data_IF_554037824343
#
_entry.id   IF_554037824343
#
_cell.length_a   1.000
_cell.length_b   1.000
_cell.length_c   1.000
_cell.angle_alpha   90.00
_cell.angle_beta   90.00
_cell.angle_gamma   90.00
#
_symmetry.space_group_name_H-M   'P 1'
#
loop_
_entity.id
_entity.type
_entity.pdbx_description
1 polymer ?
#
# COMPACT_ATOMS: atom_id res chain seq x y z
N UNK A 1 -9.89 1.38 -7.83
CA UNK A 1 -8.57 1.63 -7.04
C UNK A 1 -8.11 2.68 -6.65
N UNK A 2 -8.01 3.77 -7.52
CA UNK A 2 -7.43 5.10 -7.20
C UNK A 2 -7.94 5.77 -6.15
N UNK A 3 -8.90 5.43 -6.24
CA UNK A 3 -10.10 5.94 -5.33
C UNK A 3 -9.09 6.46 -3.48
N UNK A 4 -8.66 5.28 -3.00
CA UNK A 4 -7.99 5.73 -2.40
C UNK A 4 -6.71 6.60 -2.06
N UNK A 5 -6.06 6.51 -3.03
CA UNK A 5 -4.85 7.57 -3.69
C UNK A 5 -5.29 9.34 -3.92
N UNK A 6 -6.55 8.90 -4.27
CA UNK A 6 -7.21 10.64 -4.48
C UNK A 6 -8.16 10.64 -3.50
N UNK A 7 -7.99 10.37 -2.28
CA UNK A 7 -9.07 10.69 -1.08
C UNK A 7 -8.74 12.27 -0.36
N UNK A 8 -9.85 12.77 -0.27
CA UNK A 8 -9.37 14.67 0.10
C UNK A 8 -8.71 14.95 1.03
N UNK A 9 -8.72 14.29 2.14
CA UNK A 9 -7.52 14.39 3.06
C UNK A 9 -6.56 13.21 3.64
N UNK A 10 -6.64 11.74 2.90
CA UNK A 10 -6.06 10.78 3.33
C UNK A 10 -4.93 10.38 1.99
N UNK A 11 -5.77 10.83 0.77
CA UNK A 11 -4.99 10.51 -0.50
C UNK A 11 -2.83 11.18 -0.66
N UNK A 12 -2.65 10.87 -1.57
CA UNK A 12 -1.44 11.32 -1.85
C UNK A 12 -1.52 12.52 -3.06
N UNK A 13 -2.78 12.53 -3.55
CA UNK A 13 -2.74 14.05 -4.34
C UNK A 13 -2.86 15.43 -3.30
N UNK A 14 -2.01 16.25 -3.86
CA UNK A 14 -2.14 17.86 -3.17
C UNK A 14 -3.42 18.00 -2.94
N UNK A 15 -3.62 18.85 -1.10
CA UNK A 15 -4.52 19.80 -1.06
C UNK A 15 -4.55 21.09 -2.00
N UNK A 16 -5.63 21.65 -2.16
CA UNK A 16 -5.33 22.90 -2.59
C UNK A 16 -4.49 23.92 -2.42
N UNK A 17 -4.45 23.58 -0.97
CA UNK A 17 -3.14 24.91 -0.66
C UNK A 17 -1.96 24.48 -0.43
N UNK A 18 -1.63 23.14 -1.27
CA UNK A 18 -0.29 22.41 -1.22
C UNK A 18 -0.19 23.45 -2.70
N UNK A 19 -1.22 24.20 -3.47
CA UNK A 19 -0.49 23.82 -4.71
C UNK A 19 -0.90 25.46 -5.28
N UNK A 20 0.28 26.03 -6.17
CA UNK A 20 0.35 27.46 -6.46
C UNK A 20 -0.26 27.37 -7.92
N UNK A 21 -1.27 28.00 -8.10
CA UNK A 21 -1.43 27.87 -9.77
C UNK A 21 -1.32 29.53 -10.14
N UNK A 22 -0.45 29.44 -11.04
CA UNK A 22 -0.49 30.89 -11.89
C UNK A 22 -0.70 30.62 -13.08
N UNK A 23 -1.13 31.91 -13.98
CA UNK A 23 -1.37 31.74 -15.08
C UNK A 23 -1.36 33.08 -15.89
N UNK A 24 -0.30 33.82 -17.08
CA UNK A 24 -0.13 35.09 -17.56
C UNK A 24 -1.37 35.21 -18.19
N UNK A 25 -2.62 34.96 -18.30
CA UNK A 25 -3.40 34.92 -19.27
C UNK A 25 -4.45 36.20 -18.86
N UNK A 26 -5.46 36.59 -19.45
CA UNK A 26 -5.96 38.16 -19.12
C UNK A 26 -6.95 37.54 -18.52
N UNK A 27 -7.59 36.12 -18.26
CA UNK A 27 -8.48 35.65 -17.16
C UNK A 27 -8.34 36.02 -15.59
N UNK A 28 -9.10 36.84 -14.77
CA UNK A 28 -9.06 36.93 -13.24
C UNK A 28 -9.29 35.83 -12.75
N UNK A 29 -9.93 35.20 -12.80
CA UNK A 29 -9.90 33.49 -11.97
C UNK A 29 -8.83 33.03 -11.50
N UNK A 30 -8.96 32.63 -10.24
CA UNK A 30 -8.27 32.21 -9.76
C UNK A 30 -7.74 30.21 -10.27
N UNK A 31 -9.03 30.00 -10.98
CA UNK A 31 -8.77 28.88 -11.98
C UNK A 31 -9.45 29.34 -13.36
N UNK A 32 -8.28 29.46 -14.39
CA UNK A 32 -9.40 29.87 -15.89
C UNK A 32 -8.93 28.85 -16.26
N UNK A 33 -9.31 28.66 -17.31
CA UNK A 33 -9.51 28.03 -18.75
C UNK A 33 -8.32 26.98 -18.60
N UNK A 34 -7.32 27.84 -19.03
CA UNK A 34 -6.02 27.32 -18.73
C UNK A 34 -5.46 26.11 -17.72
N UNK A 35 -5.21 26.52 -16.59
CA UNK A 35 -5.05 26.25 -15.27
C UNK A 35 -6.00 24.98 -15.47
N UNK A 36 -7.31 25.01 -15.31
CA UNK A 36 -8.06 23.61 -15.39
C UNK A 36 -7.54 22.21 -16.70
N UNK A 37 -7.62 22.95 -18.12
CA UNK A 37 -7.00 22.05 -18.54
C UNK A 37 -5.42 21.65 -18.55
N UNK A 38 -4.92 22.49 -18.22
CA UNK A 38 -3.50 21.74 -17.41
C UNK A 38 -3.87 20.77 -16.08
N UNK A 39 -4.57 21.04 -15.07
CA UNK A 39 -4.62 19.97 -14.32
C UNK A 39 -5.52 18.53 -14.89
N UNK A 40 -6.63 18.92 -15.70
CA UNK A 40 -7.23 17.94 -16.57
C UNK A 40 -5.91 16.88 -17.36
N UNK A 41 -4.52 17.68 -17.65
CA UNK A 41 -3.70 16.97 -18.37
C UNK A 41 -2.83 15.72 -17.30
N UNK A 42 -2.95 16.65 -16.18
CA UNK A 42 -2.16 16.41 -15.16
C UNK A 42 -2.81 15.12 -14.82
N UNK A 43 -4.37 15.17 -14.28
CA UNK A 43 -5.33 13.60 -14.00
C UNK A 43 -5.41 12.97 -14.77
N UNK A 44 -4.73 12.82 -16.45
CA UNK A 44 -5.06 11.88 -17.50
C UNK A 44 -3.54 11.14 -17.02
N UNK A 45 -2.47 11.80 -17.25
CA UNK A 45 -0.78 11.00 -16.53
C UNK A 45 -1.18 10.51 -15.76
N UNK A 46 -1.88 11.35 -14.08
CA UNK A 46 -1.62 10.13 -12.84
C UNK A 46 -2.61 9.00 -12.81
N UNK A 47 -3.96 9.52 -13.97
CA UNK A 47 -4.64 7.88 -13.72
C UNK A 47 -3.83 7.02 -14.64
N UNK A 48 -3.06 7.20 -15.53
CA UNK A 48 -2.23 5.97 -15.96
C UNK A 48 -1.38 5.57 -16.04
N UNK A 49 -0.70 6.50 -14.77
CA UNK A 49 0.80 6.14 -13.86
C UNK A 49 0.59 6.42 -12.31
N UNK A 50 -0.20 5.74 -11.91
CA UNK A 50 -0.01 5.95 -10.44
C UNK A 50 1.04 5.64 -9.41
N UNK A 51 2.19 5.54 -10.23
CA UNK A 51 3.34 5.39 -9.39
C UNK A 51 3.72 7.21 -9.51
N UNK A 52 3.63 8.04 -10.28
CA UNK A 52 3.74 9.56 -10.16
C UNK A 52 3.45 10.16 -8.97
N UNK A 53 2.65 9.62 -8.46
CA UNK A 53 1.85 9.97 -6.98
C UNK A 53 2.89 10.02 -5.98
N UNK A 54 3.94 8.81 -5.99
CA UNK A 54 5.25 9.31 -5.03
C UNK A 54 6.04 10.04 -5.17
N UNK A 55 6.62 10.23 -6.08
CA UNK A 55 7.16 11.19 -6.96
C UNK A 55 7.18 12.88 -6.31
N UNK A 56 5.51 12.81 -6.81
CA UNK A 56 4.93 14.19 -6.01
C UNK A 56 4.93 14.30 -4.29
N UNK A 57 4.58 13.61 -4.02
CA UNK A 57 5.27 13.42 -2.39
C UNK A 57 6.30 13.10 -2.00
N UNK A 58 7.33 13.02 -2.87
CA UNK A 58 9.05 12.81 -2.81
C UNK A 58 9.25 11.35 -1.71
N UNK A 59 8.17 10.79 -1.75
CA UNK A 59 8.70 9.37 -0.93
C UNK A 59 9.29 8.40 -2.19
N UNK A 60 10.61 7.54 -1.30
CA UNK A 60 10.61 6.40 -2.25
C UNK A 60 9.79 5.44 -1.59
N UNK A 61 9.39 4.68 -2.75
CA UNK A 61 8.48 2.98 -2.64
C UNK A 61 9.60 2.16 -2.00
N UNK A 62 10.06 2.40 -2.11
CA UNK A 62 11.13 0.73 -1.89
C UNK A 62 11.26 1.06 -0.03
N UNK A 63 11.61 2.29 0.33
CA UNK A 63 11.77 2.77 1.74
C UNK A 63 9.88 2.41 2.47
N UNK A 64 8.76 2.71 1.95
CA UNK A 64 7.32 2.64 2.15
C UNK A 64 7.29 1.00 2.43
N UNK A 65 7.58 -0.08 1.35
CA UNK A 65 7.43 -1.60 1.34
C UNK A 65 8.96 -1.72 2.28
N UNK A 66 9.51 -1.37 2.47
CA UNK A 66 10.21 -1.68 3.85
C UNK A 66 9.69 -2.09 5.05
N UNK A 67 9.12 -0.72 5.12
CA UNK A 67 8.29 -0.65 6.74
C UNK A 67 6.94 -1.15 6.57
N UNK A 68 6.37 -1.17 5.61
CA UNK A 68 4.75 -2.24 5.03
C UNK A 68 5.30 -3.23 5.52
N UNK A 69 6.55 -4.32 4.98
CA UNK A 69 6.70 -5.54 5.11
C UNK A 69 6.90 -5.59 7.12
N UNK A 70 7.64 -4.99 7.03
CA UNK A 70 8.14 -4.78 8.49
C UNK A 70 7.13 -4.80 9.46
N UNK A 71 5.91 -4.55 9.36
CA UNK A 71 4.62 -4.52 10.28
C UNK A 71 3.75 -5.48 9.98
N UNK A 72 3.48 -5.70 9.13
CA UNK A 72 3.06 -7.12 8.52
C UNK A 72 3.49 -8.20 9.01
N UNK A 73 4.90 -8.75 9.46
CA UNK A 73 5.61 -9.22 9.99
C UNK A 73 5.56 -9.44 11.41
N UNK A 74 5.51 -7.98 12.01
CA UNK A 74 5.10 -7.93 13.27
C UNK A 74 3.76 -8.24 13.73
N UNK A 75 2.57 -8.16 13.26
CA UNK A 75 1.74 -8.47 13.36
C UNK A 75 1.80 -9.84 13.87
N UNK A 76 1.21 -10.19 15.34
CA UNK A 76 1.18 -11.41 16.40
C UNK A 76 0.18 -12.46 15.73
N UNK A 77 0.78 -13.94 15.23
CA UNK A 77 0.15 -14.61 14.43
C UNK A 77 -1.50 -15.20 14.72
N UNK A 78 -2.03 -14.44 13.59
CA UNK A 78 -3.72 -14.35 14.10
C UNK A 78 -4.41 -15.95 14.50
N UNK A 79 -5.23 -15.39 15.38
CA UNK A 79 -5.91 -16.64 15.81
C UNK A 79 -6.93 -17.47 14.88
N UNK A 80 -6.43 -19.00 15.28
CA UNK A 80 -6.77 -20.12 14.11
C UNK A 80 -7.66 -19.84 13.11
N UNK A 81 -8.95 -19.19 13.58
CA UNK A 81 -10.30 -18.77 12.53
C UNK A 81 -9.61 -17.80 11.91
N UNK A 82 -8.72 -17.26 11.74
CA UNK A 82 -8.48 -15.51 11.11
C UNK A 82 -7.27 -16.06 9.70
N UNK A 83 -7.61 -17.50 9.05
CA UNK A 83 -6.56 -17.81 8.45
C UNK A 83 -7.36 -18.24 7.59
N UNK A 84 -6.82 -18.02 6.09
CA UNK A 84 -7.17 -18.39 4.94
C UNK A 84 -6.44 -19.96 5.09
N UNK A 85 -7.33 -21.25 5.09
CA UNK A 85 -6.83 -22.56 4.43
C UNK A 85 -6.30 -22.36 2.95
N UNK A 86 -4.75 -22.92 3.11
CA UNK A 86 -3.70 -23.20 2.02
C UNK A 86 -4.80 -23.65 0.56
N UNK A 87 -5.35 -24.40 0.33
CA UNK A 87 -6.35 -25.09 -0.72
C UNK A 87 -7.58 -23.93 -1.05
N UNK A 88 -8.16 -22.57 -0.40
CA UNK A 88 -8.79 -21.98 -0.93
C UNK A 88 -7.77 -20.19 -1.22
N UNK A 89 -6.58 -20.35 -1.20
CA UNK A 89 -5.70 -19.36 -1.66
C UNK A 89 -6.23 -19.14 -2.91
N UNK A 90 -6.21 -19.68 -4.06
CA UNK A 90 -6.52 -19.84 -4.79
C UNK A 90 -7.46 -19.41 -5.44
N UNK A 91 -8.61 -19.68 -4.75
CA UNK A 91 -9.84 -19.36 -5.18
C UNK A 91 -10.45 -17.75 -4.23
N UNK A 92 -9.76 -17.54 -3.16
CA UNK A 92 -9.76 -16.46 -2.95
C UNK A 92 -9.61 -15.35 -3.46
N UNK A 93 -7.95 -15.58 -4.25
CA UNK A 93 -7.38 -14.58 -4.84
C UNK A 93 -7.46 -14.45 -6.49
N UNK A 94 -7.94 -15.36 -6.76
CA UNK A 94 -8.52 -15.95 -8.43
C UNK A 94 -6.89 -16.24 -8.67
N UNK A 95 -5.62 -16.64 -8.74
CA UNK A 95 -4.53 -16.82 -9.48
C UNK A 95 -4.21 -18.09 -8.98
N UNK A 96 -3.95 -18.82 -9.63
CA UNK A 96 -3.30 -19.94 -9.61
C UNK A 96 -1.52 -20.15 -8.96
N UNK A 97 -1.65 -20.78 -7.89
CA UNK A 97 -0.71 -20.84 -7.09
C UNK A 97 -0.02 -22.54 -7.02
N UNK A 98 1.26 -22.59 -7.42
CA UNK A 98 1.86 -23.95 -7.41
C UNK A 98 1.95 -24.42 -5.75
N UNK A 99 1.37 -25.45 -6.18
CA UNK A 99 1.64 -26.41 -4.77
C UNK A 99 3.23 -26.46 -4.19
N UNK A 100 3.17 -26.23 -3.05
CA UNK A 100 4.46 -25.79 -2.17
C UNK A 100 4.96 -27.54 -1.84
N UNK A 101 5.89 -27.83 -2.18
CA UNK A 101 6.48 -28.91 -1.02
C UNK A 101 5.96 -28.88 0.31
N UNK A 102 5.90 -30.31 1.10
CA UNK A 102 5.47 -30.25 2.42
C UNK A 102 6.34 -29.56 3.46
N UNK A 103 5.84 -29.00 4.10
CA UNK A 103 7.35 -27.78 5.34
C UNK A 103 7.54 -29.24 5.88
N UNK A 104 8.57 -29.03 6.49
CA UNK A 104 9.13 -30.62 7.47
C UNK A 104 8.77 -30.22 8.88
N UNK A 105 7.99 -30.73 9.52
CA UNK A 105 7.54 -31.29 10.44
C UNK A 105 8.96 -30.54 12.05
N UNK A 106 8.59 -29.18 12.55
CA UNK A 106 10.02 -29.19 13.20
C UNK A 106 9.76 -29.92 14.76
N UNK A 107 10.33 -30.21 14.98
CA UNK A 107 10.36 -31.37 16.21
C UNK A 107 10.16 -30.68 17.23
N UNK A 108 9.48 -31.11 18.41
CA UNK A 108 9.19 -30.49 19.53
C UNK A 108 10.24 -30.56 20.78
N UNK A 109 10.98 -29.14 20.73
CA UNK A 109 11.72 -28.99 22.05
C UNK A 109 11.50 -29.77 23.24
N UNK A 110 12.28 -30.83 23.65
CA UNK A 110 11.85 -31.90 25.01
C UNK A 110 11.96 -30.62 26.26
N UNK A 111 11.32 -29.50 27.01
CA UNK A 111 11.63 -29.29 28.11
C UNK A 111 12.05 -29.97 29.21
N UNK A 112 13.55 -30.00 29.23
CA UNK A 112 14.19 -30.52 30.39
C UNK A 112 13.63 -30.41 31.73
N UNK A 113 13.63 -31.55 32.78
CA UNK A 113 12.33 -31.17 33.92
C UNK A 113 13.16 -30.82 35.20
N UNK A 114 13.81 -29.46 35.50
CA UNK A 114 14.44 -29.19 36.67
C UNK A 114 14.11 -30.42 37.62
N UNK A 115 15.35 -31.35 38.24
CA UNK A 115 15.48 -32.13 39.07
C UNK A 115 15.77 -31.19 40.72
N UNK A 116 14.28 -30.91 41.31
CA UNK A 116 14.05 -30.81 42.78
C UNK A 116 14.79 -31.80 43.38
N UNK A 117 15.80 -31.59 44.25
CA UNK A 117 16.31 -32.41 45.02
C UNK A 117 16.57 -31.61 47.01
N UNK A 118 16.45 -32.30 47.75
CA UNK A 118 15.93 -32.07 49.54
C UNK A 118 16.55 -30.84 49.78
#
# INVERSE_FOLDING_TARGET
MLAVLTHAKDGLFPEPREMTLDCSCPDAAEVCKHIAAVLYGVGIRLDARPELFFVLRQVDQAALLSSATAGAASRARPAAGRRIADDRLSAVFGIELEEAPPARARRPSRRGKTRQRP
#
